data_IF_376691993955
#
_entry.id   IF_376691993955
#
_cell.length_a   1.000
_cell.length_b   1.000
_cell.length_c   1.000
_cell.angle_alpha   90.00
_cell.angle_beta   90.00
_cell.angle_gamma   90.00
#
_symmetry.space_group_name_H-M   'P 1'
#
loop_
_entity.id
_entity.type
_entity.pdbx_description
1 polymer ?
#
# COMPACT_ATOMS: atom_id res chain seq x y z
N UNK A 1 -8.00 22.89 9.80
CA UNK A 1 -8.28 21.79 9.75
C UNK A 1 -9.35 21.42 10.76
N UNK A 2 -10.76 21.06 10.60
CA UNK A 2 -11.76 21.20 11.11
C UNK A 2 -11.91 19.66 11.83
N UNK A 3 -11.09 18.54 11.41
CA UNK A 3 -11.69 17.37 11.63
C UNK A 3 -10.27 16.62 11.89
N UNK A 4 -9.97 15.86 12.88
CA UNK A 4 -8.64 14.85 12.36
C UNK A 4 -9.50 13.45 12.68
N UNK A 5 -9.17 12.40 11.79
CA UNK A 5 -9.86 11.22 11.64
C UNK A 5 -8.87 10.22 12.56
N UNK A 6 -9.94 9.49 13.06
CA UNK A 6 -9.55 8.32 13.88
C UNK A 6 -9.38 7.30 13.70
N UNK A 7 -8.46 5.85 14.12
CA UNK A 7 -7.83 4.90 13.56
C UNK A 7 -8.75 4.02 15.19
N UNK A 8 -9.35 3.25 14.51
CA UNK A 8 -9.67 2.01 15.71
C UNK A 8 -9.39 0.54 15.39
N UNK A 9 -8.53 -0.01 16.35
CA UNK A 9 -8.26 -1.35 15.99
C UNK A 9 -9.78 -2.10 16.32
N UNK A 10 -10.49 -2.99 15.22
CA UNK A 10 -10.99 -4.19 15.23
C UNK A 10 -11.10 -5.47 14.65
N UNK A 11 -10.92 -6.71 15.99
CA UNK A 11 -11.13 -7.80 15.47
C UNK A 11 -12.24 -8.07 14.33
N UNK A 12 -12.30 -8.94 13.28
CA UNK A 12 -13.31 -9.11 12.25
C UNK A 12 -12.91 -10.99 11.50
N UNK A 13 -12.98 -11.90 12.30
CA UNK A 13 -13.06 -13.38 12.11
C UNK A 13 -13.52 -13.52 10.84
N UNK A 14 -14.54 -13.02 10.51
CA UNK A 14 -15.46 -12.88 9.43
C UNK A 14 -14.76 -12.38 8.22
N UNK A 15 -14.95 -11.15 8.53
CA UNK A 15 -14.14 -10.42 7.51
C UNK A 15 -12.94 -11.06 6.81
N UNK A 16 -12.13 -11.57 7.91
CA UNK A 16 -10.76 -11.71 7.56
C UNK A 16 -10.61 -13.30 6.81
N UNK A 17 -11.62 -14.00 6.90
CA UNK A 17 -11.89 -15.25 6.27
C UNK A 17 -12.38 -15.00 4.95
N UNK A 18 -13.12 -14.23 4.79
CA UNK A 18 -13.68 -13.59 3.19
C UNK A 18 -12.43 -13.19 2.25
N UNK A 19 -11.91 -12.54 3.42
CA UNK A 19 -10.46 -11.49 2.65
C UNK A 19 -9.51 -13.02 1.75
N UNK A 20 -9.23 -13.47 3.28
CA UNK A 20 -8.54 -14.69 2.37
C UNK A 20 -9.27 -15.77 1.28
N UNK A 21 -10.36 -15.90 0.99
CA UNK A 21 -11.29 -16.06 -0.04
C UNK A 21 -11.27 -15.06 -0.84
N UNK A 22 -11.61 -14.01 -1.24
CA UNK A 22 -10.95 -13.28 -2.23
C UNK A 22 -9.92 -13.20 -2.80
N UNK A 23 -8.72 -13.58 -1.77
CA UNK A 23 -7.09 -12.90 -2.35
C UNK A 23 -6.54 -14.49 -3.14
N UNK A 24 -7.40 -15.83 -2.40
CA UNK A 24 -7.00 -17.05 -3.03
C UNK A 24 -7.65 -17.01 -4.43
N UNK A 25 -8.62 -16.67 -4.59
CA UNK A 25 -9.64 -16.55 -5.94
C UNK A 25 -9.70 -15.39 -6.80
N UNK A 26 -8.35 -14.55 -6.60
CA UNK A 26 -8.17 -12.98 -6.77
C UNK A 26 -7.95 -12.92 -8.73
N UNK A 27 -9.11 -12.21 -9.14
CA UNK A 27 -8.94 -12.21 -10.65
C UNK A 27 -7.46 -11.75 -11.42
N UNK A 28 -7.00 -10.47 -10.73
CA UNK A 28 -5.83 -10.09 -11.09
C UNK A 28 -4.48 -10.05 -10.58
N UNK A 29 -4.51 -10.82 -9.22
CA UNK A 29 -3.44 -10.67 -8.60
C UNK A 29 -3.04 -12.40 -8.41
N UNK A 30 -2.93 -13.17 -8.78
CA UNK A 30 -3.07 -14.69 -9.29
C UNK A 30 -1.66 -15.18 -8.73
N UNK A 31 -0.59 -14.06 -8.14
CA UNK A 31 0.59 -14.15 -7.04
C UNK A 31 0.18 -14.46 -5.96
N UNK A 32 -0.94 -13.73 -5.63
CA UNK A 32 -1.29 -13.46 -3.96
C UNK A 32 -1.71 -15.01 -3.31
N UNK A 33 -2.42 -15.55 -3.99
CA UNK A 33 -2.57 -17.30 -3.75
C UNK A 33 -1.61 -17.99 -3.51
N UNK A 34 -0.43 -18.13 -4.36
CA UNK A 34 0.79 -18.76 -4.19
C UNK A 34 1.09 -18.19 -2.96
N UNK A 35 1.08 -16.79 -2.96
CA UNK A 35 2.36 -16.15 -1.84
C UNK A 35 1.44 -16.94 -0.31
N UNK A 36 0.07 -16.90 -0.46
CA UNK A 36 -0.87 -17.32 1.06
C UNK A 36 -0.05 -18.99 1.24
N UNK A 37 -0.63 -19.60 0.15
CA UNK A 37 -0.31 -21.10 -0.03
C UNK A 37 0.96 -21.68 0.22
N UNK A 38 2.04 -21.09 0.61
CA UNK A 38 3.41 -21.14 0.41
C UNK A 38 3.54 -20.86 2.11
N UNK A 39 3.07 -19.70 2.71
CA UNK A 39 3.51 -19.15 4.31
C UNK A 39 2.49 -20.36 5.07
N UNK A 40 1.79 -20.75 4.34
CA UNK A 40 0.10 -21.61 4.86
C UNK A 40 0.24 -23.41 4.43
N UNK A 41 1.28 -23.87 3.85
CA UNK A 41 1.23 -25.34 3.90
C UNK A 41 -0.34 -26.12 4.52
N UNK A 42 -0.33 -26.17 5.62
CA UNK A 42 -1.65 -26.54 6.19
C UNK A 42 -2.88 -26.15 5.74
N UNK A 43 -2.92 -25.20 5.01
CA UNK A 43 -4.32 -24.45 4.77
C UNK A 43 -4.46 -25.02 2.85
N UNK A 44 -3.16 -25.31 2.38
CA UNK A 44 -3.03 -25.49 1.12
C UNK A 44 -3.44 -27.38 0.84
N UNK A 45 -2.94 -28.23 2.03
CA UNK A 45 -3.43 -29.89 1.78
C UNK A 45 -5.17 -29.83 2.39
N UNK A 46 -5.52 -28.55 3.25
CA UNK A 46 -7.02 -29.11 3.80
C UNK A 46 -7.91 -28.52 2.34
N UNK A 47 -7.30 -27.46 1.50
CA UNK A 47 -8.28 -26.97 0.62
C UNK A 47 -8.20 -27.98 -0.15
N UNK A 48 -6.94 -28.44 -0.52
CA UNK A 48 -7.09 -29.82 -1.61
C UNK A 48 -8.02 -30.87 -1.35
N UNK A 49 -8.13 -31.35 -0.39
CA UNK A 49 -9.18 -32.13 0.44
C UNK A 49 -10.45 -32.04 0.62
N UNK A 50 -10.89 -30.67 -0.07
CA UNK A 50 -12.46 -30.07 0.89
C UNK A 50 -13.19 -29.90 -0.16
N UNK A 51 -14.37 -30.32 -0.03
CA UNK A 51 -15.32 -29.12 -0.84
C UNK A 51 -15.96 -27.88 -0.66
N UNK A 52 -15.59 -27.88 0.40
CA UNK A 52 -16.03 -26.42 0.97
C UNK A 52 -14.55 -25.39 1.77
N UNK A 53 -14.57 -24.46 1.20
CA UNK A 53 -13.43 -23.43 1.50
C UNK A 53 -13.28 -22.90 2.32
N UNK A 54 -14.77 -22.23 2.10
CA UNK A 54 -14.78 -21.04 3.15
C UNK A 54 -14.93 -21.95 4.69
N UNK A 55 -15.56 -23.19 4.84
CA UNK A 55 -15.20 -23.77 6.19
C UNK A 55 -13.99 -24.19 6.54
N UNK A 56 -13.40 -24.57 5.55
CA UNK A 56 -11.88 -24.86 5.53
C UNK A 56 -10.83 -23.34 5.59
N UNK A 57 -10.54 -22.62 5.32
CA UNK A 57 -10.47 -21.32 5.80
C UNK A 57 -10.74 -20.62 7.07
N UNK A 58 -12.12 -20.84 7.19
CA UNK A 58 -12.50 -20.59 9.03
C UNK A 58 -11.84 -21.22 10.25
N UNK A 59 -11.84 -22.59 9.78
CA UNK A 59 -11.09 -23.44 10.38
C UNK A 59 -9.64 -23.55 10.78
N UNK A 60 -8.68 -23.35 9.96
CA UNK A 60 -7.56 -23.03 9.78
C UNK A 60 -7.54 -21.96 10.51
N UNK A 61 -8.19 -20.52 10.34
CA UNK A 61 -8.01 -19.15 10.88
C UNK A 61 -8.39 -19.75 12.30
N UNK A 62 -9.22 -20.13 12.85
CA UNK A 62 -9.64 -20.24 14.13
C UNK A 62 -8.21 -21.12 14.60
N UNK A 63 -7.73 -21.87 14.67
CA UNK A 63 -6.97 -22.81 15.10
C UNK A 63 -5.57 -22.24 14.94
N UNK A 64 -5.65 -21.25 14.03
CA UNK A 64 -4.14 -20.45 14.17
C UNK A 64 -4.17 -19.94 15.40
N UNK A 65 -5.55 -18.75 15.21
CA UNK A 65 -5.53 -17.91 16.27
C UNK A 65 -5.35 -18.61 17.58
N UNK A 66 -6.03 -19.99 18.30
CA UNK A 66 -6.33 -20.51 19.35
C UNK A 66 -4.47 -20.66 19.68
N UNK A 67 -3.68 -20.89 18.57
CA UNK A 67 -2.17 -21.66 18.65
C UNK A 67 -1.34 -20.50 19.13
N UNK A 68 -1.58 -19.27 18.69
CA UNK A 68 -0.99 -17.98 18.30
C UNK A 68 -1.69 -16.80 19.52
N UNK A 69 -2.95 -16.83 20.51
CA UNK A 69 -3.56 -16.43 20.87
C UNK A 69 -2.55 -15.33 21.90
N UNK A 70 -2.07 -15.61 22.74
CA UNK A 70 -1.24 -14.61 23.70
C UNK A 70 -0.53 -13.27 22.56
N UNK A 71 0.00 -14.39 22.07
CA UNK A 71 0.95 -13.01 21.18
C UNK A 71 0.09 -12.44 20.36
N UNK A 72 -0.57 -12.96 19.40
CA UNK A 72 -1.81 -12.07 18.77
C UNK A 72 -2.64 -10.88 19.78
N UNK A 73 -2.96 -11.58 21.04
CA UNK A 73 -3.42 -9.93 21.62
C UNK A 73 -2.45 -9.73 22.06
N UNK A 74 -1.02 -9.50 22.28
CA UNK A 74 0.10 -8.63 22.53
C UNK A 74 -0.26 -7.87 21.47
N UNK A 75 0.28 -8.38 19.98
CA UNK A 75 0.53 -7.02 19.08
C UNK A 75 -0.40 -6.46 18.93
N UNK A 76 -1.84 -7.00 18.99
CA UNK A 76 -3.19 -6.15 18.42
C UNK A 76 -3.25 -5.30 19.90
N UNK A 77 -2.79 -5.53 21.15
CA UNK A 77 -3.16 -4.36 22.18
C UNK A 77 -1.97 -3.26 21.97
N UNK A 78 -0.75 -3.53 21.49
CA UNK A 78 0.38 -2.58 21.25
C UNK A 78 -0.20 -1.55 20.08
N UNK A 79 -0.55 -2.32 18.72
CA UNK A 79 -1.06 -1.52 17.71
C UNK A 79 -2.54 -0.69 18.53
N UNK A 80 -3.33 -1.03 19.09
CA UNK A 80 -4.47 -0.32 19.61
C UNK A 80 -3.74 0.99 20.21
N UNK A 81 -2.65 0.65 21.37
CA UNK A 81 -1.50 1.89 21.85
C UNK A 81 -0.97 2.87 21.09
N UNK A 82 -0.76 2.53 20.16
CA UNK A 82 -0.12 2.80 19.00
C UNK A 82 -0.56 4.18 18.18
N UNK A 83 -1.94 3.41 17.57
CA UNK A 83 -2.95 4.14 16.86
C UNK A 83 -3.60 5.40 18.22
N UNK A 84 -3.68 5.16 19.39
CA UNK A 84 -4.22 6.45 20.29
C UNK A 84 -3.40 6.90 20.70
N UNK A 85 -2.06 6.91 20.59
CA UNK A 85 -1.21 7.95 21.21
C UNK A 85 -0.51 8.79 20.33
N UNK A 86 -0.30 8.10 18.49
CA UNK A 86 0.72 8.55 17.52
C UNK A 86 -0.43 8.71 16.39
N UNK A 87 -1.90 8.06 16.19
CA UNK A 87 -2.34 8.54 14.79
C UNK A 87 -2.94 9.74 14.87
N UNK A 88 -3.31 10.62 15.82
CA UNK A 88 -3.79 11.75 15.12
C UNK A 88 -2.93 12.88 14.94
N UNK A 89 -1.77 12.55 15.41
CA UNK A 89 -0.79 13.67 14.86
C UNK A 89 -0.34 13.30 13.53
N UNK A 90 0.19 12.17 13.42
CA UNK A 90 0.46 11.53 11.83
C UNK A 90 -0.43 11.43 11.14
N UNK A 91 -1.92 11.69 11.19
CA UNK A 91 -3.05 12.07 10.06
C UNK A 91 -2.84 13.35 10.30
N UNK A 92 -2.53 14.38 11.02
CA UNK A 92 -2.33 15.75 10.45
C UNK A 92 -1.51 16.21 9.68
N UNK A 93 0.02 16.02 10.46
CA UNK A 93 0.65 15.44 9.17
C UNK A 93 0.98 15.29 7.29
N UNK A 94 -0.06 14.03 7.63
CA UNK A 94 -0.30 13.89 6.05
C UNK A 94 -1.31 14.54 5.82
N UNK A 95 -2.26 14.92 6.10
CA UNK A 95 -2.75 16.01 5.97
C UNK A 95 -2.48 17.66 5.24
N UNK A 96 -1.81 17.83 6.20
CA UNK A 96 -1.02 19.24 5.80
C UNK A 96 0.60 19.21 4.41
N UNK A 97 0.87 17.40 4.50
CA UNK A 97 1.72 17.17 3.30
C UNK A 97 0.59 17.33 2.04
N UNK A 98 -0.40 17.13 1.98
CA UNK A 98 -0.87 16.91 1.06
C UNK A 98 -2.29 18.06 0.85
N UNK A 99 -2.26 19.44 1.95
CA UNK A 99 -3.01 19.91 1.87
C UNK A 99 -4.43 19.90 1.81
N UNK A 100 -4.68 18.77 2.80
CA UNK A 100 -6.30 18.11 2.64
C UNK A 100 -6.33 18.24 3.90
N UNK A 101 -8.07 18.69 4.00
CA UNK A 101 -8.88 18.84 5.21
C UNK A 101 -10.28 17.73 5.38
N UNK A 102 -10.30 16.94 5.89
CA UNK A 102 -11.16 15.92 6.38
C UNK A 102 -12.56 16.98 6.61
N UNK A 103 -13.71 16.80 5.89
CA UNK A 103 -14.53 17.57 6.13
C UNK A 103 -15.59 17.31 6.83
N UNK A 104 -15.55 15.85 7.61
CA UNK A 104 -16.59 15.10 8.47
C UNK A 104 -15.00 14.42 9.25
N UNK A 105 -16.27 13.69 10.72
CA UNK A 105 -14.93 12.84 11.58
C UNK A 105 -15.09 11.58 10.88
N UNK A 106 -14.35 11.11 10.16
CA UNK A 106 -13.77 10.21 9.45
C UNK A 106 -12.79 9.16 10.90
N UNK A 107 -13.48 7.11 10.93
CA UNK A 107 -13.40 6.71 11.68
C UNK A 107 -12.93 5.78 10.39
N UNK A 108 -10.93 5.36 10.41
CA UNK A 108 -10.64 3.96 9.85
C UNK A 108 -10.83 3.17 10.68
N UNK A 109 -10.60 1.54 10.12
CA UNK A 109 -11.19 0.68 10.95
C UNK A 109 -9.97 -0.05 10.50
N UNK A 110 -8.81 -0.50 11.60
CA UNK A 110 -7.76 -1.42 11.26
C UNK A 110 -8.08 -2.78 11.69
N UNK A 111 -8.35 -3.74 11.15
CA UNK A 111 -8.49 -5.16 11.16
C UNK A 111 -7.30 -5.76 11.20
N UNK A 112 -6.96 -6.41 12.03
CA UNK A 112 -5.26 -7.01 12.46
C UNK A 112 -5.90 -8.47 11.02
N UNK A 113 -4.18 -9.52 10.55
CA UNK A 113 -4.54 -10.37 9.46
C UNK A 113 -3.60 -10.98 9.70
N UNK A 114 -3.47 -12.29 9.29
CA UNK A 114 -2.24 -13.05 9.19
C UNK A 114 -1.64 -13.15 7.70
N UNK A 115 -2.92 -12.85 6.82
CA UNK A 115 -1.96 -12.20 5.55
C UNK A 115 -0.83 -11.78 5.77
N UNK A 116 0.06 -12.41 4.90
CA UNK A 116 1.58 -11.60 4.71
C UNK A 116 1.72 -10.02 3.68
N UNK A 117 0.48 -9.15 3.79
CA UNK A 117 0.44 -8.73 2.74
C UNK A 117 -1.01 -7.57 3.80
N UNK A 118 -1.01 -6.15 3.32
CA UNK A 118 -2.38 -5.48 4.18
C UNK A 118 -2.72 -5.02 3.39
N UNK A 119 -4.25 -5.55 3.01
CA UNK A 119 -5.10 -4.81 1.79
C UNK A 119 -5.46 -3.70 2.36
N UNK A 120 -6.44 -2.89 1.95
CA UNK A 120 -7.72 -1.79 1.96
C UNK A 120 -8.29 -2.13 1.45
N UNK A 121 -9.99 -1.78 1.94
CA UNK A 121 -10.89 -1.29 1.21
C UNK A 121 -11.90 -0.06 2.27
N UNK A 122 -11.98 0.82 1.32
CA UNK A 122 -13.34 1.99 1.76
C UNK A 122 -12.46 2.49 2.90
N UNK A 123 -13.49 2.79 4.03
CA UNK A 123 -12.09 3.09 5.82
C UNK A 123 -11.59 1.98 6.20
N UNK A 124 -11.40 0.50 5.79
CA UNK A 124 -11.08 -0.71 6.67
C UNK A 124 -9.89 -0.81 6.21
N UNK A 125 -8.99 -0.89 6.50
CA UNK A 125 -7.28 -1.24 6.50
C UNK A 125 -7.10 -2.72 7.55
N UNK A 126 -6.54 -3.92 6.57
CA UNK A 126 -5.92 -5.04 7.40
C UNK A 126 -4.30 -4.54 7.43
N UNK A 127 -3.98 -5.10 8.80
CA UNK A 127 -2.46 -5.38 8.73
C UNK A 127 -1.95 -6.55 9.20
N UNK A 128 -0.66 -6.71 9.16
CA UNK A 128 -0.41 -8.20 9.40
C UNK A 128 0.33 -8.24 10.29
N UNK A 129 -0.12 -8.89 11.13
CA UNK A 129 0.54 -9.55 12.64
C UNK A 129 1.17 -10.86 12.00
N UNK A 130 1.55 -11.54 10.93
CA UNK A 130 2.51 -12.46 11.08
C UNK A 130 3.62 -12.35 10.95
N UNK A 131 4.38 -11.23 10.71
CA UNK A 131 5.77 -11.46 10.73
C UNK A 131 6.48 -11.15 12.51
N UNK A 132 5.48 -10.35 13.60
CA UNK A 132 5.60 -10.21 14.41
C UNK A 132 5.31 -11.57 15.61
N UNK A 133 3.79 -12.54 14.89
CA UNK A 133 4.18 -13.91 15.67
C UNK A 133 5.59 -15.19 15.02
N UNK A 134 5.66 -14.72 13.81
CA UNK A 134 6.35 -15.45 13.25
C UNK A 134 8.70 -15.47 14.27
N UNK A 135 8.48 -13.89 14.29
CA UNK A 135 10.03 -13.64 14.65
C UNK A 135 9.70 -12.77 16.05
N UNK A 136 10.34 -13.68 17.32
CA UNK A 136 9.85 -12.61 18.83
C UNK A 136 10.60 -11.37 18.85
N UNK A 137 12.00 -11.62 17.68
CA UNK A 137 12.82 -10.47 17.97
C UNK A 137 13.18 -9.57 16.90
N UNK A 138 12.22 -9.38 15.65
CA UNK A 138 11.92 -8.03 15.09
C UNK A 138 11.41 -7.03 15.18
N UNK A 139 11.73 -6.33 15.40
CA UNK A 139 11.08 -4.79 15.45
C UNK A 139 9.70 -5.12 14.66
N UNK A 140 8.75 -4.74 15.36
CA UNK A 140 7.17 -5.08 14.74
C UNK A 140 7.25 -3.81 13.92
N UNK A 141 6.91 -4.49 12.40
CA UNK A 141 6.55 -3.47 11.27
C UNK A 141 5.16 -2.10 11.78
N UNK A 142 6.04 -0.46 12.12
CA UNK A 142 4.86 0.13 12.36
C UNK A 142 3.68 0.02 11.80
N UNK A 143 2.69 -0.47 12.64
CA UNK A 143 1.04 -0.48 11.78
C UNK A 143 0.86 0.78 12.07
N UNK A 144 1.74 1.87 12.39
CA UNK A 144 1.07 3.28 12.10
C UNK A 144 1.28 3.80 11.20
N UNK A 145 2.57 3.37 10.54
CA UNK A 145 3.34 3.71 8.79
C UNK A 145 2.53 2.96 8.27
N UNK A 146 1.54 1.60 8.11
CA UNK A 146 0.76 1.32 7.09
C UNK A 146 -0.55 1.82 7.10
N UNK A 147 -0.84 2.16 8.09
CA UNK A 147 -2.20 2.92 7.92
C UNK A 147 -2.23 4.41 7.56
N UNK A 148 -1.00 5.01 7.81
CA UNK A 148 -0.47 6.47 7.28
C UNK A 148 -0.33 5.59 5.54
N UNK A 149 0.05 5.33 5.52
CA UNK A 149 0.49 4.04 3.54
C UNK A 149 -1.03 4.44 2.94
N UNK A 150 -1.90 3.52 3.73
CA UNK A 150 -3.29 3.31 2.98
C UNK A 150 -4.27 4.51 3.12
N UNK A 151 -4.01 5.32 4.48
CA UNK A 151 -4.74 6.51 3.98
C UNK A 151 -4.28 8.13 2.93
N UNK A 152 -2.86 7.49 2.80
CA UNK A 152 -2.76 8.61 1.82
C UNK A 152 -3.20 8.22 0.09
N UNK A 153 -3.32 6.71 -0.08
CA UNK A 153 -4.00 6.12 -1.29
C UNK A 153 -5.71 7.07 -0.70
N UNK A 154 -6.40 6.57 -0.14
CA UNK A 154 -7.69 7.56 -0.17
C UNK A 154 -8.01 9.11 -0.46
N UNK A 155 -7.08 10.01 0.17
CA UNK A 155 -6.89 11.10 0.28
C UNK A 155 -5.73 11.48 -1.43
N UNK A 156 -5.10 10.91 -1.91
CA UNK A 156 -4.93 10.61 -3.41
C UNK A 156 -6.35 10.37 -3.94
N UNK A 157 -6.37 9.42 -3.68
CA UNK A 157 -7.75 9.29 -5.35
C UNK A 157 -9.12 10.26 -5.05
N UNK A 158 -9.16 10.90 -3.69
CA UNK A 158 -10.18 11.50 -3.64
C UNK A 158 -9.41 13.19 -4.40
N UNK A 159 -8.36 13.99 -3.98
CA UNK A 159 -8.23 14.74 -4.84
C UNK A 159 -8.12 14.79 -6.36
N UNK A 160 -7.22 13.21 -6.38
CA UNK A 160 -7.57 13.07 -8.28
C UNK A 160 -8.63 13.45 -8.94
N UNK A 161 -9.83 12.57 -8.58
CA UNK A 161 -11.09 12.78 -8.67
C UNK A 161 -11.41 14.39 -8.81
N UNK A 162 -11.67 14.76 -7.64
CA UNK A 162 -12.05 16.70 -7.78
C UNK A 162 -10.99 17.03 -9.13
N UNK A 163 -9.86 17.05 -9.13
CA UNK A 163 -9.24 17.45 -10.56
C UNK A 163 -9.12 16.87 -11.85
N UNK A 164 -10.24 15.57 -11.73
CA UNK A 164 -10.36 15.22 -12.82
C UNK A 164 -11.82 16.16 -13.55
N UNK A 165 -12.60 16.12 -12.03
CA UNK A 165 -13.96 16.47 -12.50
C UNK A 165 -13.86 18.07 -12.87
N UNK A 166 -13.05 18.60 -12.70
CA UNK A 166 -12.29 20.15 -12.92
C UNK A 166 -11.85 20.40 -13.93
N UNK A 167 -11.54 19.24 -15.11
CA UNK A 167 -10.58 19.39 -15.89
C UNK A 167 -8.93 19.91 -15.69
N UNK A 168 -8.44 19.79 -14.11
CA UNK A 168 -7.12 20.50 -14.16
C UNK A 168 -6.03 19.07 -14.53
N UNK A 169 -6.70 17.99 -14.96
CA UNK A 169 -5.62 16.80 -14.90
C UNK A 169 -6.21 15.80 -16.30
N UNK A 170 -5.32 15.41 -17.40
CA UNK A 170 -5.65 14.64 -18.14
C UNK A 170 -5.78 13.27 -17.09
N UNK A 171 -6.89 12.25 -17.66
CA UNK A 171 -7.36 11.02 -17.18
C UNK A 171 -6.84 10.08 -17.63
N UNK A 172 -5.71 9.62 -16.90
CA UNK A 172 -4.75 8.25 -17.26
C UNK A 172 -5.40 7.37 -17.03
N UNK A 173 -4.89 6.00 -17.37
CA UNK A 173 -5.14 4.41 -16.86
C UNK A 173 -5.19 3.60 -15.27
N UNK A 174 -5.76 2.86 -14.69
CA UNK A 174 -5.86 2.80 -14.00
C UNK A 174 -4.34 2.07 -12.72
N UNK A 175 -4.03 1.65 -13.87
CA UNK A 175 -2.49 1.04 -13.64
C UNK A 175 -1.45 1.95 -13.43
N UNK A 176 -1.38 3.76 -14.32
CA UNK A 176 -0.82 4.70 -14.12
C UNK A 176 -0.78 5.14 -12.75
N UNK A 177 -2.01 5.04 -12.36
CA UNK A 177 -3.11 5.86 -11.27
C UNK A 177 -2.47 5.00 -10.08
N UNK A 178 -2.24 3.67 -10.36
CA UNK A 178 -1.65 2.92 -8.92
C UNK A 178 -0.81 3.11 -8.58
N UNK A 179 0.64 2.94 -10.08
CA UNK A 179 1.86 3.52 -9.83
C UNK A 179 2.58 4.95 -9.16
N UNK A 180 1.31 5.49 -9.53
CA UNK A 180 1.66 6.89 -9.24
C UNK A 180 1.30 7.07 -7.61
N UNK A 181 0.11 6.32 -7.35
CA UNK A 181 -0.80 6.53 -5.56
C UNK A 181 0.57 5.65 -5.02
N UNK A 182 1.28 4.66 -5.45
CA UNK A 182 2.17 3.81 -4.53
C UNK A 182 3.21 4.63 -4.33
N UNK A 183 3.27 4.89 -5.54
CA UNK A 183 5.18 5.91 -5.59
C UNK A 183 4.76 6.63 -4.83
N UNK A 184 3.78 7.67 -4.71
CA UNK A 184 3.96 8.64 -4.12
C UNK A 184 3.62 8.36 -2.71
N UNK A 185 2.93 7.57 -2.12
CA UNK A 185 3.25 6.86 -0.26
C UNK A 185 4.51 7.02 -0.24
N UNK A 186 5.32 6.85 -0.85
CA UNK A 186 6.99 5.98 -0.71
C UNK A 186 7.57 7.31 -0.64
N UNK A 187 7.10 8.49 -1.21
CA UNK A 187 7.52 10.00 -0.68
C UNK A 187 7.15 10.46 0.16
N UNK A 188 5.78 10.68 0.77
CA UNK A 188 5.07 10.96 1.52
C UNK A 188 5.41 10.44 2.97
N UNK A 189 5.77 9.09 3.01
CA UNK A 189 6.20 7.94 4.47
C UNK A 189 7.87 8.37 4.69
N UNK A 190 8.72 9.77 3.40
CA UNK A 190 10.25 9.82 3.98
C UNK A 190 10.51 11.19 4.11
N UNK A 191 9.48 11.84 4.02
CA UNK A 191 9.58 13.09 4.38
C UNK A 191 9.46 13.41 5.75
N UNK A 192 10.54 15.09 6.36
CA UNK A 192 10.69 14.77 7.80
C UNK A 192 9.63 15.29 9.09
N UNK A 193 8.34 15.46 8.99
CA UNK A 193 7.96 15.32 10.06
C UNK A 193 7.73 13.73 9.91
N UNK A 194 6.82 13.34 9.13
CA UNK A 194 6.09 11.99 8.89
C UNK A 194 7.55 10.74 9.43
N UNK A 195 8.32 10.71 8.64
CA UNK A 195 9.33 10.14 8.96
C UNK A 195 10.09 9.78 10.33
N UNK A 196 10.26 10.76 11.08
CA UNK A 196 10.72 10.95 12.23
C UNK A 196 9.80 10.61 13.28
N UNK A 197 8.33 10.66 13.12
CA UNK A 197 7.05 10.28 14.08
C UNK A 197 7.26 8.60 13.42
N UNK A 198 7.21 8.42 12.75
CA UNK A 198 6.83 6.78 12.02
C UNK A 198 8.44 5.69 12.25
N UNK A 199 9.26 6.75 12.84
CA UNK A 199 10.69 5.83 13.02
C UNK A 199 11.11 5.38 11.75
N UNK A 200 10.76 5.35 11.02
CA UNK A 200 10.84 4.99 9.38
C UNK A 200 12.66 5.25 9.19
N UNK A 201 13.45 4.58 8.91
CA UNK A 201 14.77 4.33 8.07
C UNK A 201 14.50 4.32 6.57
N UNK A 202 13.99 5.38 6.17
CA UNK A 202 13.61 5.13 4.82
C UNK A 202 12.50 3.64 4.15
N UNK A 203 11.68 4.08 3.84
CA UNK A 203 10.53 3.54 3.25
C UNK A 203 10.63 3.13 1.83
N UNK A 204 10.77 1.84 1.90
CA UNK A 204 10.85 1.39 -0.18
C UNK A 204 9.76 1.49 -0.69
N UNK A 205 8.78 1.26 -0.19
CA UNK A 205 7.41 1.00 -1.07
C UNK A 205 7.36 -0.61 -1.53
N UNK A 206 6.61 -1.15 -2.30
CA UNK A 206 6.49 -2.49 -2.75
C UNK A 206 7.58 -3.00 -3.68
N UNK A 207 7.88 -4.03 -4.14
CA UNK A 207 8.63 -4.70 -4.81
C UNK A 207 8.75 -3.99 -6.35
N UNK A 208 7.21 -3.95 -6.53
CA UNK A 208 7.21 -3.24 -8.06
C UNK A 208 7.58 -2.22 -8.34
N UNK A 209 7.20 -1.30 -7.36
CA UNK A 209 8.13 0.40 -7.27
C UNK A 209 9.04 0.42 -7.37
N UNK A 210 9.93 -0.11 -6.55
CA UNK A 210 11.06 -0.27 -6.56
C UNK A 210 12.00 -0.44 -7.50
N UNK A 211 11.69 -1.25 -8.34
CA UNK A 211 12.34 -1.84 -9.59
C UNK A 211 11.75 -0.78 -11.16
N UNK A 212 11.04 0.06 -11.01
CA UNK A 212 9.88 1.07 -12.30
C UNK A 212 10.84 1.99 -11.96
N UNK A 213 11.21 2.54 -13.49
CA UNK A 213 11.91 3.55 -13.37
C UNK A 213 11.61 4.33 -14.69
N UNK A 214 11.72 5.37 -14.74
CA UNK A 214 11.15 6.44 -15.67
C UNK A 214 12.82 7.46 -16.22
N UNK A 215 12.54 7.79 -17.41
CA UNK A 215 13.79 8.99 -17.79
C UNK A 215 12.95 10.07 -18.50
N UNK A 216 13.04 11.09 -17.29
CA UNK A 216 13.25 12.13 -17.95
C UNK A 216 14.72 13.08 -18.70
N UNK A 217 14.51 13.60 -19.58
CA UNK A 217 15.54 14.27 -20.65
C UNK A 217 16.79 13.33 -20.38
N UNK A 218 17.70 13.55 -19.90
CA UNK A 218 19.17 12.69 -19.53
C UNK A 218 18.99 11.94 -18.64
N UNK A 219 18.18 12.16 -17.57
CA UNK A 219 18.73 11.38 -16.38
C UNK A 219 17.15 10.07 -15.88
N UNK A 220 17.65 9.13 -15.42
CA UNK A 220 16.88 7.77 -15.49
C UNK A 220 17.09 7.64 -14.08
N UNK A 221 15.61 8.13 -13.24
CA UNK A 221 15.48 7.79 -12.16
C UNK A 221 14.36 6.61 -11.75
N UNK A 222 14.18 6.17 -10.08
CA UNK A 222 13.30 5.20 -9.85
C UNK A 222 11.99 6.39 -9.85
N UNK A 223 10.30 6.12 -10.04
CA UNK A 223 9.47 6.37 -10.12
C UNK A 223 9.30 7.30 -8.62
N UNK A 224 9.92 6.47 -7.83
CA UNK A 224 9.43 7.61 -6.65
C UNK A 224 10.72 8.72 -6.16
N UNK A 225 11.68 8.04 -6.79
CA UNK A 225 13.02 9.57 -6.82
C UNK A 225 12.17 10.64 -7.30
N UNK A 226 11.48 10.90 -9.04
CA UNK A 226 10.80 10.95 -9.79
C UNK A 226 9.70 12.06 -8.96
N UNK A 227 9.00 11.47 -8.57
CA UNK A 227 8.04 12.20 -7.57
C UNK A 227 8.35 13.01 -6.57
N UNK A 228 9.18 12.49 -6.06
CA UNK A 228 10.52 13.62 -4.87
C UNK A 228 10.48 14.59 -5.43
N UNK A 229 11.51 14.08 -6.65
CA UNK A 229 12.04 16.06 -7.39
C UNK A 229 10.93 16.41 -7.65
N UNK A 230 9.45 16.26 -8.14
CA UNK A 230 8.42 16.78 -8.17
C UNK A 230 8.07 17.23 -7.21
N UNK A 231 7.76 16.91 -6.63
CA UNK A 231 6.89 16.99 -4.93
C UNK A 231 8.07 18.16 -3.92
N UNK A 232 9.39 18.03 -3.92
CA UNK A 232 10.22 19.10 -3.65
C UNK A 232 10.38 20.03 -4.48
N UNK A 233 10.61 19.67 -5.08
CA UNK A 233 10.18 21.44 -6.05
C UNK A 233 9.14 22.45 -6.15
N UNK A 234 8.02 21.78 -6.31
CA UNK A 234 6.31 22.30 -6.01
C UNK A 234 5.83 22.65 -5.06
N UNK A 235 5.80 21.85 -4.17
CA UNK A 235 5.23 21.65 -2.54
C UNK A 235 6.43 22.52 -1.73
N UNK A 236 7.85 22.23 -1.96
CA UNK A 236 8.61 22.31 -0.66
C UNK A 236 9.19 23.87 -1.18
N UNK A 237 9.89 23.51 -2.20
CA UNK A 237 10.75 24.95 -2.61
C UNK A 237 9.89 25.91 -3.24
N UNK A 238 8.94 25.98 -4.15
CA UNK A 238 8.42 26.87 -4.70
C UNK A 238 6.83 27.27 -3.65
N UNK A 239 6.51 26.45 -2.97
CA UNK A 239 5.98 26.27 -2.00
C UNK A 239 3.70 26.28 -2.25
N UNK A 240 3.99 25.89 -3.51
CA UNK A 240 2.55 26.01 -4.18
C UNK A 240 2.01 24.33 -3.82
N UNK A 241 0.48 24.15 -4.14
CA UNK A 241 -0.08 23.41 -3.28
C UNK A 241 0.29 21.56 -3.90
N UNK A 242 -0.34 20.86 -3.01
CA UNK A 242 -0.17 19.45 -3.55
C UNK A 242 -1.14 19.41 -5.09
N UNK A 243 -2.13 19.70 -4.67
CA UNK A 243 -3.18 19.96 -6.36
C UNK A 243 -2.21 20.57 -7.58
N UNK A 244 -1.31 21.86 -7.60
CA UNK A 244 -0.46 21.71 -8.21
C UNK A 244 0.43 20.84 -8.04
N UNK A 245 1.13 19.65 -7.83
CA UNK A 245 2.19 19.07 -7.89
C UNK A 245 1.34 17.76 -8.57
N UNK A 246 0.30 17.41 -8.00
CA UNK A 246 -0.33 16.53 -9.32
C UNK A 246 -0.68 16.83 -10.03
N UNK A 247 -0.74 18.06 -10.95
CA UNK A 247 -0.98 18.45 -11.97
C UNK A 247 -0.07 17.81 -12.89
N UNK A 248 0.90 18.77 -12.01
CA UNK A 248 2.52 18.43 -12.80
C UNK A 248 3.08 17.13 -13.26
N UNK A 249 2.49 16.32 -11.83
CA UNK A 249 3.01 14.44 -12.40
C UNK A 249 1.86 14.24 -13.53
N UNK A 250 0.73 14.60 -13.39
CA UNK A 250 0.20 13.84 -14.26
C UNK A 250 0.22 14.42 -15.92
N UNK A 251 0.69 15.69 -15.94
CA UNK A 251 1.00 16.15 -17.36
C UNK A 251 2.54 15.58 -17.88
N UNK A 252 2.94 15.11 -16.97
CA UNK A 252 4.17 14.60 -17.35
C UNK A 252 4.15 12.75 -17.81
N UNK A 253 3.31 12.65 -17.10
CA UNK A 253 3.28 10.58 -17.45
C UNK A 253 2.02 10.70 -18.41
N UNK A 254 0.99 11.83 -18.65
CA UNK A 254 -0.08 11.14 -19.34
C UNK A 254 0.66 11.02 -21.26
N UNK A 255 1.31 11.65 -21.39
CA UNK A 255 2.32 10.89 -22.82
C UNK A 255 2.53 9.69 -22.88
N UNK A 256 2.81 8.82 -21.83
CA UNK A 256 3.77 7.40 -21.29
C UNK A 256 2.26 6.69 -20.34
N UNK A 257 1.09 7.21 -20.45
CA UNK A 257 0.48 5.72 -20.31
C UNK A 257 0.19 4.18 -20.57
N UNK A 258 0.39 4.85 -21.97
CA UNK A 258 0.47 3.39 -22.47
C UNK A 258 1.61 2.46 -21.90
N UNK A 259 2.97 2.60 -22.01
CA UNK A 259 4.09 2.44 -21.23
C UNK A 259 3.77 1.95 -20.20
N UNK A 260 3.04 2.77 -18.75
CA UNK A 260 3.05 2.21 -17.83
C UNK A 260 2.05 0.45 -17.60
N UNK A 261 0.88 1.01 -18.69
CA UNK A 261 0.21 -0.11 -18.50
C UNK A 261 0.51 -1.58 -19.29
N UNK A 262 1.40 -1.53 -20.38
CA UNK A 262 2.80 -2.86 -20.55
C UNK A 262 3.26 -2.85 -19.32
N UNK A 263 4.06 -1.72 -18.73
CA UNK A 263 4.83 -2.79 -17.41
C UNK A 263 4.08 -3.11 -16.39
N UNK A 264 2.55 -3.00 -16.29
CA UNK A 264 1.86 -3.69 -14.95
C UNK A 264 1.79 -5.18 -15.74
N UNK A 265 1.53 -5.54 -17.32
CA UNK A 265 1.56 -6.39 -17.70
C UNK A 265 2.60 -7.59 -17.60
N UNK A 266 3.83 -6.64 -17.90
CA UNK A 266 5.26 -7.74 -17.86
C UNK A 266 5.44 -8.20 -16.24
N UNK A 267 5.24 -7.25 -15.41
CA UNK A 267 5.12 -7.76 -13.89
C UNK A 267 4.24 -8.88 -13.46
N UNK A 268 3.09 -8.67 -13.84
CA UNK A 268 2.10 -9.89 -13.55
C UNK A 268 2.34 -10.96 -14.08
N UNK A 269 2.94 -11.25 -15.48
CA UNK A 269 3.70 -12.38 -16.29
C UNK A 269 5.09 -12.74 -15.90
N UNK A 270 6.33 -11.78 -14.94
CA UNK A 270 7.35 -12.39 -14.35
C UNK A 270 7.13 -12.93 -12.92
N UNK A 271 6.32 -12.31 -12.16
CA UNK A 271 5.90 -12.51 -10.39
C UNK A 271 5.50 -13.90 -10.37
N UNK A 272 4.84 -14.58 -12.04
CA UNK A 272 4.11 -16.09 -11.51
C UNK A 272 5.49 -16.67 -12.23
N UNK A 273 6.44 -16.87 -12.38
CA UNK A 273 7.49 -17.24 -12.92
C UNK A 273 8.44 -17.85 -12.39
N UNK A 274 8.98 -19.17 -12.01
CA UNK A 274 9.69 -20.30 -11.39
C UNK A 274 11.42 -19.84 -11.39
N UNK A 275 11.48 -19.63 -12.17
CA UNK A 275 13.00 -20.01 -12.83
C UNK A 275 13.64 -18.88 -13.53
N UNK A 276 13.64 -18.31 -14.29
CA UNK A 276 13.89 -17.32 -15.11
C UNK A 276 13.09 -15.94 -14.79
N UNK A 277 12.49 -15.77 -13.98
CA UNK A 277 11.79 -14.49 -13.87
C UNK A 277 12.62 -13.20 -13.04
N UNK A 278 13.54 -13.61 -12.23
CA UNK A 278 14.49 -12.44 -11.38
C UNK A 278 15.27 -11.24 -12.83
N UNK A 279 16.40 -12.53 -13.70
CA UNK A 279 16.80 -12.23 -14.94
C UNK A 279 16.02 -11.13 -15.75
N UNK A 280 14.87 -11.20 -16.08
CA UNK A 280 14.23 -10.72 -16.98
C UNK A 280 13.03 -9.13 -15.96
N UNK A 281 12.78 -9.57 -14.51
CA UNK A 281 12.50 -8.41 -13.64
C UNK A 281 13.49 -7.53 -13.93
N UNK A 282 14.59 -7.82 -13.75
CA UNK A 282 16.29 -6.59 -13.64
C UNK A 282 16.34 -6.30 -15.45
N UNK A 283 16.01 -6.97 -16.36
CA UNK A 283 16.12 -6.30 -17.19
C UNK A 283 15.34 -5.68 -18.55
N UNK A 284 13.86 -6.18 -18.35
CA UNK A 284 13.04 -5.74 -19.36
C UNK A 284 12.22 -4.97 -18.52
N UNK A 285 11.69 -5.15 -16.80
CA UNK A 285 10.79 -4.24 -16.54
C UNK A 285 11.66 -2.76 -15.87
N UNK A 286 12.45 -3.14 -15.91
CA UNK A 286 13.84 -2.07 -15.27
C UNK A 286 14.28 -0.84 -16.25
N UNK A 287 13.46 -1.13 -17.84
CA UNK A 287 13.75 -0.17 -18.48
C UNK A 287 13.17 0.88 -18.46
N UNK A 288 13.54 2.30 -18.37
CA UNK A 288 12.91 3.34 -18.05
C UNK A 288 11.59 4.26 -19.01
N UNK A 289 10.51 4.33 -18.47
CA UNK A 289 9.68 5.14 -19.37
C UNK A 289 9.84 6.63 -19.59
N UNK A 290 9.89 6.89 -20.72
CA UNK A 290 10.26 8.18 -21.10
C UNK A 290 8.52 9.26 -20.70
N UNK A 291 8.98 10.21 -19.92
CA UNK A 291 8.22 10.91 -19.17
C UNK A 291 8.94 12.65 -19.55
N UNK A 292 7.85 13.66 -19.82
CA UNK A 292 8.08 14.84 -20.28
C UNK A 292 8.73 15.47 -18.69
#
# INVERSE_FOLDING_TARGET
>A
MKYIPQIIVKEDPAQEVKLFLSFLHHEYYKNLRHSILNNFPSLKESLDKSSNEEKCVAEFLDNFYKENRVQADRIIRESKNLFEDKSGEALKILGGLMDYEWEESVVYTATPTILSFSPFHGNTFFFSILSGLRNKETKEKNVLSVAVHEISHFVFLDQVKRLEFNNKIMKVSKETTDYIKESLAVVLLNQEPLKSLLEIEGYLGNPEIRSLRVKREARVLKISEFLNECFQRTKIENKMTFSDFLCEVFESVYPADSMFQEKRKIWNQLSLAKDNGKIRLETIYAEPIKVD
#
